data_IF_920339086715
#
_entry.id   IF_920339086715
#
_cell.length_a   1.000
_cell.length_b   1.000
_cell.length_c   1.000
_cell.angle_alpha   90.00
_cell.angle_beta   90.00
_cell.angle_gamma   90.00
#
_symmetry.space_group_name_H-M   'P 1'
#
loop_
_entity.id
_entity.type
_entity.pdbx_description
1 polymer ?
#
# COMPACT_ATOMS: atom_id res chain seq x y z
N UNK A 1 -69.93 -10.44 5.80
CA UNK A 1 -68.88 -10.67 5.27
C UNK A 1 -68.57 -9.92 4.04
N UNK A 2 -67.31 -9.63 3.81
CA UNK A 2 -66.22 -10.24 4.56
C UNK A 2 -64.92 -8.82 4.67
N UNK A 3 -64.41 -8.54 5.62
CA UNK A 3 -63.29 -7.58 5.64
C UNK A 3 -61.83 -8.59 5.24
N UNK A 4 -61.06 -7.54 4.56
CA UNK A 4 -59.72 -8.10 4.13
C UNK A 4 -58.93 -7.06 3.82
N UNK A 5 -58.19 -6.86 5.13
CA UNK A 5 -57.34 -6.18 5.49
C UNK A 5 -55.64 -6.93 4.88
N UNK A 6 -55.12 -6.24 4.24
CA UNK A 6 -53.59 -7.01 2.89
C UNK A 6 -52.91 -6.18 4.10
N UNK A 7 -52.46 -7.69 4.78
CA UNK A 7 -51.00 -7.47 5.60
C UNK A 7 -49.90 -7.44 4.60
N UNK A 8 -49.21 -6.08 4.79
CA UNK A 8 -47.69 -5.81 4.10
C UNK A 8 -46.66 -6.09 4.32
N UNK A 9 -46.59 -7.79 5.02
CA UNK A 9 -45.44 -7.90 5.36
C UNK A 9 -44.08 -7.79 3.57
N UNK A 10 -43.64 -7.19 4.23
CA UNK A 10 -42.05 -6.74 3.09
C UNK A 10 -41.30 -8.31 3.70
N UNK A 11 -41.55 -9.35 2.91
CA UNK A 11 -40.62 -10.37 2.85
C UNK A 11 -39.57 -9.96 2.28
N UNK A 12 -38.44 -10.54 3.40
CA UNK A 12 -37.03 -10.15 3.19
C UNK A 12 -36.18 -11.21 1.53
N UNK A 13 -36.00 -10.03 0.69
CA UNK A 13 -35.52 -10.58 -0.43
C UNK A 13 -34.29 -11.89 0.16
N UNK A 14 -34.23 -13.08 -0.75
CA UNK A 14 -33.28 -14.06 -0.52
C UNK A 14 -31.78 -13.38 -1.02
N UNK A 15 -30.85 -12.74 -0.17
CA UNK A 15 -29.77 -12.52 -1.08
C UNK A 15 -29.19 -13.44 -1.87
N UNK A 16 -29.48 -13.40 -3.13
CA UNK A 16 -29.02 -14.33 -4.28
C UNK A 16 -27.51 -14.68 -3.76
N UNK A 17 -27.17 -15.68 -4.19
CA UNK A 17 -25.82 -16.56 -4.11
C UNK A 17 -24.71 -15.36 -4.92
N UNK A 18 -24.20 -14.84 -4.74
CA UNK A 18 -23.20 -14.00 -5.33
C UNK A 18 -21.83 -14.59 -6.33
N UNK A 19 -22.08 -14.45 -7.25
CA UNK A 19 -21.35 -15.25 -8.18
C UNK A 19 -19.94 -14.49 -8.59
N UNK A 20 -19.96 -13.28 -8.08
CA UNK A 20 -18.91 -12.03 -8.19
C UNK A 20 -18.89 -11.15 -7.02
N UNK A 21 -17.59 -10.54 -6.72
CA UNK A 21 -17.70 -9.61 -5.52
C UNK A 21 -18.27 -8.27 -5.74
N UNK A 22 -19.05 -7.64 -5.23
CA UNK A 22 -19.85 -6.63 -6.01
C UNK A 22 -18.93 -5.08 -5.67
N UNK A 23 -17.95 -4.93 -6.69
CA UNK A 23 -17.32 -3.99 -6.56
C UNK A 23 -17.89 -3.12 -7.62
N UNK A 24 -17.90 -1.56 -7.22
CA UNK A 24 -18.20 -0.54 -8.59
C UNK A 24 -17.04 -0.71 -9.55
N UNK A 25 -17.72 0.20 -10.40
CA UNK A 25 -16.78 0.14 -11.62
C UNK A 25 -15.70 1.08 -11.27
N UNK A 26 -14.00 0.65 -11.42
CA UNK A 26 -13.02 1.30 -11.21
C UNK A 26 -13.07 2.10 -12.97
N UNK A 27 -12.68 3.11 -12.33
CA UNK A 27 -12.12 4.22 -13.22
C UNK A 27 -10.91 4.13 -13.52
N UNK A 28 -10.45 4.56 -14.93
CA UNK A 28 -9.47 5.23 -15.18
C UNK A 28 -8.64 6.40 -14.31
N UNK A 29 -9.44 7.67 -13.82
CA UNK A 29 -9.24 8.35 -12.95
C UNK A 29 -9.74 7.99 -11.48
N UNK A 30 -9.03 7.18 -11.08
CA UNK A 30 -9.20 6.48 -9.41
C UNK A 30 -8.16 5.55 -9.59
N UNK A 31 -7.50 4.70 -10.77
CA UNK A 31 -6.42 4.51 -10.60
C UNK A 31 -5.20 5.47 -10.39
N UNK A 32 -5.60 7.11 -11.47
CA UNK A 32 -4.86 7.86 -11.95
C UNK A 32 -4.38 8.94 -10.19
N UNK A 33 -5.74 8.77 -9.12
CA UNK A 33 -5.54 9.12 -8.02
C UNK A 33 -4.67 8.85 -7.33
N UNK A 34 -4.30 7.45 -6.98
CA UNK A 34 -3.68 6.47 -6.36
C UNK A 34 -2.25 6.78 -7.11
N UNK A 35 -1.79 7.67 -8.18
CA UNK A 35 -0.66 7.24 -8.64
C UNK A 35 0.53 8.38 -7.61
N UNK A 36 1.41 8.42 -7.62
CA UNK A 36 2.48 8.55 -6.58
C UNK A 36 2.79 10.22 -6.61
N UNK A 37 2.38 10.92 -8.64
CA UNK A 37 3.14 11.47 -8.85
C UNK A 37 1.56 12.70 -8.15
N UNK A 38 0.78 12.16 -8.34
CA UNK A 38 -0.70 13.02 -7.90
C UNK A 38 -0.89 12.59 -6.45
N UNK A 39 -0.40 12.23 -5.48
CA UNK A 39 -1.41 12.17 -3.98
C UNK A 39 0.26 12.57 -3.39
N UNK A 40 1.16 12.82 -3.65
CA UNK A 40 2.78 12.56 -3.24
C UNK A 40 2.59 14.49 -3.21
N UNK A 41 2.18 14.79 -4.13
CA UNK A 41 2.42 16.38 -4.73
C UNK A 41 1.60 16.99 -3.59
N UNK A 42 0.18 16.66 -3.03
CA UNK A 42 -0.67 16.81 -2.09
C UNK A 42 0.03 16.74 -0.08
N UNK A 43 0.63 15.34 -0.43
CA UNK A 43 1.38 15.26 1.19
C UNK A 43 2.07 14.57 1.15
N UNK A 44 3.26 15.77 0.49
CA UNK A 44 4.83 15.68 1.21
C UNK A 44 5.02 16.03 2.56
N UNK A 45 4.03 16.74 3.29
CA UNK A 45 5.04 16.96 4.85
C UNK A 45 4.85 15.30 5.57
N UNK A 46 3.58 14.59 4.95
CA UNK A 46 3.95 13.29 5.72
C UNK A 46 3.78 12.01 5.54
N UNK A 47 5.01 12.08 3.96
CA UNK A 47 5.42 11.13 4.03
C UNK A 47 6.98 11.07 3.56
N UNK A 48 7.79 10.12 3.73
CA UNK A 48 8.98 10.19 3.88
C UNK A 48 9.58 11.18 2.22
N UNK A 49 10.77 11.29 2.17
CA UNK A 49 11.24 12.21 1.23
C UNK A 49 11.12 11.60 0.14
N UNK A 50 10.74 12.18 -0.94
CA UNK A 50 11.11 11.57 -2.26
C UNK A 50 11.28 12.25 -2.95
N UNK A 51 12.00 11.90 -4.46
CA UNK A 51 12.05 12.48 -6.03
C UNK A 51 11.49 12.53 -6.89
N UNK A 52 10.76 12.71 -7.89
CA UNK A 52 9.87 12.10 -9.01
C UNK A 52 10.85 13.03 -10.62
N UNK A 53 11.30 11.70 -10.90
CA UNK A 53 11.96 11.82 -11.95
C UNK A 53 10.95 11.20 -13.53
N UNK A 54 10.18 13.02 -14.62
CA UNK A 54 9.74 12.17 -15.65
C UNK A 54 10.40 11.36 -16.10
N UNK A 55 10.17 10.44 -16.72
CA UNK A 55 10.40 9.28 -17.83
C UNK A 55 10.09 10.24 -19.14
N UNK A 56 11.46 9.67 -19.83
CA UNK A 56 11.48 10.06 -21.39
C UNK A 56 10.65 8.83 -22.03
N UNK A 57 10.32 9.02 -23.18
CA UNK A 57 9.64 7.84 -23.81
C UNK A 57 10.68 6.89 -24.09
N UNK A 58 11.74 7.02 -24.53
CA UNK A 58 13.17 6.46 -24.92
C UNK A 58 13.13 5.30 -23.66
N UNK A 59 13.56 6.62 -22.46
CA UNK A 59 13.70 5.28 -21.23
C UNK A 59 12.61 4.53 -20.81
N UNK A 60 11.05 4.75 -21.38
CA UNK A 60 10.40 3.93 -21.00
C UNK A 60 10.37 2.72 -21.91
N UNK A 61 10.89 3.13 -23.12
CA UNK A 61 11.22 1.82 -24.33
C UNK A 61 11.81 0.82 -24.27
N UNK A 62 13.05 1.56 -23.14
CA UNK A 62 13.99 0.88 -22.39
C UNK A 62 13.73 -0.40 -21.36
N UNK A 63 12.89 -0.04 -20.93
CA UNK A 63 12.38 -0.50 -19.64
C UNK A 63 11.27 -1.83 -20.22
N UNK A 64 10.77 -1.40 -21.45
CA UNK A 64 9.52 -2.31 -22.29
C UNK A 64 10.95 -3.29 -23.28
N UNK A 65 12.12 -2.68 -23.14
CA UNK A 65 12.75 -3.83 -23.94
C UNK A 65 13.58 -5.12 -23.63
N UNK A 66 13.37 -5.87 -24.18
CA UNK A 66 13.61 -7.68 -23.33
C UNK A 66 15.65 -7.46 -23.27
N UNK A 67 15.37 -8.28 -22.50
CA UNK A 67 17.22 -8.57 -21.77
C UNK A 67 17.33 -7.10 -20.64
N UNK A 68 18.68 -7.30 -20.31
CA UNK A 68 18.96 -5.97 -19.47
C UNK A 68 20.69 -5.56 -19.61
N UNK A 69 20.30 -4.87 -20.55
CA UNK A 69 21.46 -3.89 -21.45
C UNK A 69 21.90 -2.46 -20.53
N UNK A 70 22.99 -2.85 -19.62
CA UNK A 70 23.22 -1.47 -17.99
C UNK A 70 24.04 -0.65 -19.36
N UNK A 71 24.39 0.68 -19.21
CA UNK A 71 25.26 1.80 -19.00
C UNK A 71 26.54 0.97 -18.09
N UNK A 72 27.50 1.74 -19.42
CA UNK A 72 28.58 0.91 -18.98
C UNK A 72 28.96 2.12 -17.11
N UNK A 73 29.79 1.56 -16.22
CA UNK A 73 29.98 2.14 -14.86
C UNK A 73 31.21 2.89 -15.10
N UNK A 74 31.30 4.33 -15.25
CA UNK A 74 32.14 5.36 -15.12
C UNK A 74 33.54 5.36 -14.29
N UNK A 75 32.96 4.59 -12.79
CA UNK A 75 33.91 4.53 -11.99
C UNK A 75 34.69 3.56 -11.85
N UNK A 76 34.63 2.13 -13.04
CA UNK A 76 35.60 1.18 -12.82
C UNK A 76 36.71 1.47 -13.70
N UNK A 77 36.47 2.90 -14.35
CA UNK A 77 37.51 3.33 -15.20
C UNK A 77 39.13 3.97 -14.44
N UNK A 78 39.27 2.97 -13.22
CA UNK A 78 40.23 3.10 -12.08
C UNK A 78 41.05 2.53 -11.49
N UNK A 79 40.74 0.72 -11.71
CA UNK A 79 41.06 -0.38 -11.57
C UNK A 79 42.01 -1.28 -12.50
N UNK A 80 42.97 -0.69 -12.49
CA UNK A 80 43.97 -1.55 -13.60
C UNK A 80 44.21 -2.54 -12.67
N UNK A 81 43.54 -3.66 -12.79
CA UNK A 81 43.89 -5.20 -11.99
C UNK A 81 45.27 -5.83 -12.93
N UNK A 82 46.36 -5.20 -12.90
CA UNK A 82 47.80 -6.03 -13.11
C UNK A 82 47.54 -7.20 -11.80
N UNK A 83 47.13 -8.28 -12.49
CA UNK A 83 47.85 -9.57 -11.84
C UNK A 83 46.72 -10.80 -12.83
N UNK A 84 47.73 -10.86 -13.66
CA UNK A 84 49.22 -12.09 -13.55
C UNK A 84 47.93 -13.57 -12.62
N UNK A 85 47.37 -14.26 -13.20
CA UNK A 85 46.92 -15.68 -13.12
C UNK A 85 46.04 -16.02 -14.69
N UNK A 86 47.63 -17.08 -15.17
CA UNK A 86 47.73 -17.62 -16.01
C UNK A 86 47.31 -19.02 -16.08
N UNK A 87 45.60 -19.59 -16.42
CA UNK A 87 45.67 -21.12 -16.41
C UNK A 87 44.91 -21.75 -17.53
N UNK A 88 45.21 -21.23 -18.72
CA UNK A 88 45.33 -22.56 -20.00
C UNK A 88 43.86 -23.86 -19.91
N UNK A 89 42.82 -23.66 -20.98
CA UNK A 89 43.71 -23.51 -22.91
C UNK A 89 42.19 -23.64 -23.63
N UNK A 90 42.20 -22.61 -24.17
CA UNK A 90 41.57 -23.04 -25.67
C UNK A 90 41.63 -22.17 -26.52
N UNK A 91 42.46 -22.38 -27.72
CA UNK A 91 43.34 -21.65 -28.71
C UNK A 91 42.35 -21.41 -29.49
N UNK A 92 41.95 -20.16 -30.55
CA UNK A 92 42.20 -19.81 -31.57
C UNK A 92 42.27 -18.94 -31.82
N UNK A 93 43.29 -18.46 -32.31
CA UNK A 93 43.61 -16.47 -32.44
C UNK A 93 42.57 -16.07 -33.36
N UNK A 94 42.09 -14.99 -33.52
CA UNK A 94 41.63 -14.40 -34.19
C UNK A 94 42.01 -12.60 -33.79
N UNK A 95 42.76 -12.27 -34.13
CA UNK A 95 43.15 -10.50 -33.93
C UNK A 95 42.32 -9.79 -35.01
N UNK A 96 41.45 -9.81 -35.16
CA UNK A 96 40.70 -9.12 -35.59
C UNK A 96 40.18 -8.22 -34.11
N UNK A 97 40.81 -6.66 -34.37
CA UNK A 97 39.96 -5.83 -33.08
C UNK A 97 38.65 -5.15 -34.07
N UNK A 98 37.48 -5.67 -33.25
CA UNK A 98 35.89 -5.66 -32.90
C UNK A 98 36.07 -4.44 -32.07
N UNK A 99 36.03 -3.30 -32.10
CA UNK A 99 36.02 -2.52 -31.26
C UNK A 99 34.47 -2.05 -31.48
N UNK A 100 34.18 -3.03 -30.85
CA UNK A 100 32.72 -3.28 -30.65
C UNK A 100 32.74 -2.37 -29.33
N UNK A 101 32.32 -0.92 -29.19
CA UNK A 101 32.14 -0.28 -28.02
C UNK A 101 30.99 -0.35 -28.00
N UNK A 102 30.41 -1.09 -26.63
CA UNK A 102 28.82 -1.40 -26.07
C UNK A 102 28.90 -0.16 -26.24
N UNK A 103 27.49 0.21 -26.97
CA UNK A 103 27.09 1.55 -27.33
C UNK A 103 26.13 1.67 -26.16
N UNK A 104 26.84 2.87 -25.24
CA UNK A 104 26.09 2.97 -23.88
C UNK A 104 24.70 3.19 -24.14
N UNK A 105 23.80 3.26 -23.59
CA UNK A 105 22.30 2.70 -23.92
C UNK A 105 21.53 4.39 -23.28
N UNK A 106 22.80 4.94 -22.20
CA UNK A 106 21.89 5.84 -21.60
C UNK A 106 22.52 6.80 -22.37
N UNK A 107 22.92 7.23 -23.47
CA UNK A 107 22.94 8.60 -24.21
C UNK A 107 21.67 8.55 -24.75
N UNK A 108 20.59 8.02 -25.20
CA UNK A 108 19.32 8.17 -25.40
C UNK A 108 18.25 9.20 -24.48
N UNK A 109 18.85 8.68 -23.16
CA UNK A 109 18.09 9.18 -21.87
C UNK A 109 18.81 9.97 -20.72
N UNK A 110 20.06 10.55 -21.45
CA UNK A 110 21.15 11.07 -20.59
C UNK A 110 20.96 12.25 -19.87
N UNK A 111 19.40 12.99 -20.20
CA UNK A 111 18.91 13.89 -19.27
C UNK A 111 18.23 13.28 -17.73
N UNK A 112 17.29 11.72 -17.91
CA UNK A 112 16.93 11.24 -17.14
C UNK A 112 18.25 10.20 -16.23
N UNK A 113 19.30 10.07 -16.88
CA UNK A 113 20.30 9.25 -16.07
C UNK A 113 21.00 10.36 -15.19
N UNK A 114 20.83 11.73 -15.67
CA UNK A 114 21.89 12.50 -14.31
C UNK A 114 20.64 13.67 -13.62
N UNK A 115 19.35 12.83 -13.78
CA UNK A 115 18.60 13.19 -12.66
C UNK A 115 18.12 12.22 -11.55
N UNK A 116 18.75 11.07 -12.40
CA UNK A 116 18.85 10.15 -10.88
C UNK A 116 19.70 9.98 -10.32
N UNK A 117 20.88 10.69 -10.95
CA UNK A 117 22.51 10.48 -9.98
C UNK A 117 22.21 12.04 -9.38
N UNK A 118 21.85 12.51 -9.34
CA UNK A 118 21.30 14.20 -8.83
C UNK A 118 20.67 13.54 -7.61
N UNK A 119 19.32 12.88 -7.93
CA UNK A 119 18.26 12.77 -6.66
C UNK A 119 18.81 11.12 -5.60
N UNK A 120 19.81 10.30 -6.60
CA UNK A 120 20.57 9.50 -5.31
C UNK A 120 21.20 10.62 -4.27
N UNK A 121 21.87 11.51 -5.01
CA UNK A 121 23.10 12.46 -4.38
C UNK A 121 22.16 13.02 -3.24
N UNK A 122 21.31 13.65 -3.74
CA UNK A 122 20.31 14.73 -2.57
C UNK A 122 19.71 13.40 -1.57
N UNK A 123 19.00 12.41 -1.59
CA UNK A 123 18.90 11.98 -0.57
C UNK A 123 19.56 11.12 -0.31
N UNK A 124 20.86 11.41 0.36
CA UNK A 124 21.97 10.41 1.12
C UNK A 124 22.38 9.50 0.27
N UNK A 125 22.73 9.25 -0.87
CA UNK A 125 23.04 8.03 -1.29
C UNK A 125 22.93 6.79 -1.49
N UNK A 126 21.55 6.81 -0.83
CA UNK A 126 20.46 5.38 -1.14
C UNK A 126 19.28 5.84 -1.51
N UNK A 127 18.71 5.32 -2.12
CA UNK A 127 17.07 5.16 -2.67
C UNK A 127 16.53 4.11 -2.31
N UNK A 128 15.22 3.86 -2.75
CA UNK A 128 14.35 3.02 -3.35
C UNK A 128 13.63 3.39 -4.57
N UNK A 129 13.74 2.60 -5.75
CA UNK A 129 12.69 2.91 -6.85
C UNK A 129 11.25 2.53 -6.56
N UNK A 130 10.30 3.07 -7.38
CA UNK A 130 9.18 2.82 -7.90
C UNK A 130 8.76 3.32 -8.88
N UNK A 131 7.88 3.00 -9.85
CA UNK A 131 6.91 3.69 -10.67
C UNK A 131 5.70 4.51 -10.36
N UNK A 132 4.75 5.18 -10.95
CA UNK A 132 3.72 5.27 -10.52
C UNK A 132 2.86 4.85 -9.56
N UNK A 133 3.10 3.93 -9.17
CA UNK A 133 1.94 3.02 -8.77
C UNK A 133 2.91 1.89 -7.47
N UNK A 134 3.45 0.89 -8.20
CA UNK A 134 3.92 0.07 -7.83
C UNK A 134 6.10 0.13 -7.84
N UNK A 135 6.59 -0.82 -6.43
CA UNK A 135 7.48 -1.08 -6.33
C UNK A 135 8.26 -2.31 -6.62
N UNK A 136 9.82 -2.30 -7.36
CA UNK A 136 9.97 -3.87 -7.51
C UNK A 136 10.28 -4.50 -6.92
N UNK A 137 9.81 -5.33 -5.76
CA UNK A 137 9.67 -5.85 -4.28
C UNK A 137 9.66 -7.23 -4.80
N UNK A 138 9.30 -7.74 -5.80
CA UNK A 138 9.32 -8.86 -6.42
C UNK A 138 10.73 -9.11 -7.00
N UNK A 139 11.44 -8.38 -7.52
CA UNK A 139 13.16 -8.30 -8.20
C UNK A 139 14.21 -7.90 -7.17
N UNK A 140 14.08 -8.18 -6.00
CA UNK A 140 14.90 -8.04 -4.48
C UNK A 140 16.27 -9.27 -4.91
N UNK A 141 15.48 -10.07 -5.86
CA UNK A 141 16.62 -11.40 -5.80
C UNK A 141 17.67 -11.14 -6.54
N UNK A 142 17.43 -10.18 -7.97
CA UNK A 142 18.63 -9.55 -8.53
C UNK A 142 19.60 -8.74 -8.30
N UNK A 143 18.99 -8.17 -6.65
CA UNK A 143 20.37 -7.31 -6.00
C UNK A 143 21.39 -7.89 -4.90
N UNK A 144 22.50 -7.44 -5.33
CA UNK A 144 23.30 -7.91 -4.52
C UNK A 144 22.98 -7.65 -3.17
N UNK A 145 22.55 -6.74 -2.95
CA UNK A 145 21.96 -6.68 -1.01
C UNK A 145 20.16 -7.71 -0.85
N UNK A 146 19.87 -8.14 -1.90
CA UNK A 146 18.63 -8.68 -2.01
C UNK A 146 17.28 -7.90 -1.09
N UNK A 147 17.70 -6.90 -1.80
CA UNK A 147 16.80 -5.36 -1.07
C UNK A 147 16.61 -4.70 -2.04
N UNK A 148 15.86 -3.61 -1.71
CA UNK A 148 15.51 -2.29 -2.72
C UNK A 148 16.14 -1.50 -2.90
N UNK A 149 17.46 -1.68 -1.73
CA UNK A 149 18.48 -0.66 -1.79
C UNK A 149 19.70 0.09 -2.99
N UNK A 150 19.32 0.97 -3.46
CA UNK A 150 20.38 1.25 -4.77
C UNK A 150 21.03 2.39 -4.51
N UNK A 151 22.21 2.25 -4.92
CA UNK A 151 23.36 3.47 -4.83
C UNK A 151 23.49 4.13 -6.22
N UNK A 152 23.49 3.32 -7.23
CA UNK A 152 23.85 3.86 -8.81
C UNK A 152 23.05 3.66 -9.32
N UNK A 153 22.79 4.43 -10.32
CA UNK A 153 21.32 4.27 -11.48
C UNK A 153 21.14 2.86 -11.82
N UNK A 154 22.48 1.86 -12.17
CA UNK A 154 22.76 0.97 -12.83
C UNK A 154 21.65 -0.06 -11.86
N UNK A 155 21.76 -0.13 -10.52
CA UNK A 155 20.97 -0.91 -9.32
C UNK A 155 19.50 -1.04 -9.55
N UNK A 156 19.29 0.64 -10.11
CA UNK A 156 17.48 1.15 -10.16
C UNK A 156 16.92 0.36 -11.80
N UNK A 157 18.13 0.47 -12.70
CA UNK A 157 17.68 -0.28 -14.09
C UNK A 157 17.87 -1.56 -13.94
N UNK A 158 18.62 -2.45 -13.52
CA UNK A 158 18.18 -3.60 -12.65
C UNK A 158 17.07 -4.25 -12.17
N UNK A 159 16.58 -3.20 -11.17
CA UNK A 159 15.52 -4.02 -10.44
C UNK A 159 14.64 -3.44 -11.22
N UNK A 160 14.40 -2.21 -12.02
CA UNK A 160 13.22 -1.88 -12.55
C UNK A 160 12.89 -3.12 -13.98
N UNK A 161 14.08 -3.33 -14.34
CA UNK A 161 13.98 -4.25 -15.40
C UNK A 161 13.38 -6.11 -15.55
N UNK A 162 13.57 -6.64 -14.14
CA UNK A 162 13.68 -7.63 -13.52
C UNK A 162 11.99 -7.54 -13.04
N UNK A 163 10.98 -6.49 -12.99
CA UNK A 163 10.02 -6.71 -12.36
C UNK A 163 8.91 -7.28 -12.89
N UNK A 164 7.91 -8.08 -12.57
CA UNK A 164 6.76 -8.06 -13.17
C UNK A 164 5.89 -6.69 -12.78
N UNK A 165 6.05 -6.60 -11.72
CA UNK A 165 5.20 -5.27 -11.06
C UNK A 165 5.80 -3.64 -11.60
N UNK A 166 6.95 -3.69 -12.04
CA UNK A 166 6.68 -2.84 -13.20
C UNK A 166 6.51 -2.53 -14.45
N UNK A 167 6.67 -4.17 -15.43
CA UNK A 167 6.31 -4.14 -16.32
C UNK A 167 4.28 -4.01 -16.32
N UNK A 168 3.97 -4.42 -15.11
CA UNK A 168 2.41 -4.47 -15.42
C UNK A 168 2.03 -2.77 -14.86
N UNK A 169 2.98 -1.70 -13.93
CA UNK A 169 2.66 -0.56 -13.97
C UNK A 169 2.41 -0.18 -15.46
N UNK A 170 3.50 -0.33 -16.62
CA UNK A 170 3.89 0.35 -17.69
C UNK A 170 2.86 0.16 -19.24
N UNK A 171 2.42 -1.50 -18.64
CA UNK A 171 1.30 -2.16 -20.28
C UNK A 171 0.01 -2.33 -18.89
N UNK A 172 -0.34 -2.69 -18.25
CA UNK A 172 -1.41 -3.52 -17.68
C UNK A 172 -2.20 -2.28 -16.59
N UNK A 173 -1.90 -1.43 -16.54
CA UNK A 173 -2.17 -0.37 -15.29
C UNK A 173 -4.29 0.16 -15.33
N UNK A 174 -4.58 -0.49 -16.72
CA UNK A 174 -5.77 0.20 -17.14
C UNK A 174 -6.62 -1.04 -17.31
N UNK A 175 -5.98 -2.28 -17.39
CA UNK A 175 -6.72 -3.40 -18.09
C UNK A 175 -8.24 -3.59 -17.29
N UNK A 176 -8.18 -3.34 -16.03
CA UNK A 176 -8.98 -3.52 -15.19
C UNK A 176 -10.54 -2.09 -15.01
N UNK A 177 -10.13 -1.49 -15.79
CA UNK A 177 -10.71 -0.19 -16.10
C UNK A 177 -11.75 -0.07 -16.87
N UNK A 178 -13.13 0.74 -16.45
CA UNK A 178 -14.23 0.86 -17.56
C UNK A 178 -13.79 1.97 -18.33
N UNK A 179 -14.32 2.16 -19.59
CA UNK A 179 -14.38 3.47 -20.31
C UNK A 179 -15.53 4.13 -19.56
N UNK A 180 -14.56 5.48 -19.38
CA UNK A 180 -15.03 6.74 -18.63
C UNK A 180 -16.05 7.75 -19.78
N UNK A 181 -17.39 7.36 -19.69
CA UNK A 181 -18.57 7.78 -20.26
C UNK A 181 -18.26 9.08 -20.50
N UNK A 182 -17.88 9.89 -19.67
CA UNK A 182 -17.19 11.37 -19.72
C UNK A 182 -16.11 11.33 -21.19
N UNK A 183 -16.32 10.99 -22.00
CA UNK A 183 -15.77 11.61 -23.41
C UNK A 183 -14.73 12.38 -23.83
N UNK A 184 -14.11 12.78 -22.72
CA UNK A 184 -12.32 13.17 -22.99
C UNK A 184 -11.42 12.42 -23.59
N UNK A 185 -11.74 12.58 -24.46
CA UNK A 185 -10.24 11.96 -25.37
C UNK A 185 -9.49 11.01 -24.88
N UNK A 186 -9.36 9.77 -25.19
CA UNK A 186 -8.38 8.54 -24.77
C UNK A 186 -7.37 8.91 -25.33
N UNK A 187 -6.43 9.99 -25.60
CA UNK A 187 -5.14 9.83 -26.15
C UNK A 187 -4.01 11.08 -26.29
N UNK A 188 -4.24 11.30 -24.80
CA UNK A 188 -2.90 12.19 -23.88
C UNK A 188 -2.07 10.91 -23.33
N UNK A 189 -0.65 11.07 -23.68
CA UNK A 189 -0.19 10.10 -23.41
C UNK A 189 -0.22 10.35 -21.89
N UNK A 190 0.03 8.77 -20.93
CA UNK A 190 0.54 8.73 -19.53
C UNK A 190 1.92 9.47 -19.27
N UNK A 191 2.20 10.44 -18.72
CA UNK A 191 3.38 10.49 -18.30
C UNK A 191 3.78 9.73 -17.02
N UNK A 192 4.74 9.12 -17.29
CA UNK A 192 5.24 7.99 -16.29
C UNK A 192 5.93 9.00 -15.40
N UNK A 193 6.69 8.52 -13.90
CA UNK A 193 7.38 8.68 -13.58
C UNK A 193 8.59 8.02 -12.98
N UNK A 194 9.73 7.89 -12.61
CA UNK A 194 10.27 7.60 -11.24
C UNK A 194 10.63 7.99 -10.36
N UNK A 195 10.05 7.40 -8.96
CA UNK A 195 10.03 7.75 -7.96
C UNK A 195 11.08 7.33 -6.91
N UNK A 196 12.04 8.22 -7.04
CA UNK A 196 13.30 8.05 -6.14
C UNK A 196 13.05 8.26 -4.49
N UNK A 197 12.27 6.92 -3.52
CA UNK A 197 12.45 7.76 -2.34
C UNK A 197 13.24 7.15 -1.36
N UNK A 198 13.98 8.04 -0.36
CA UNK A 198 15.23 7.92 0.19
C UNK A 198 14.88 6.65 1.33
N UNK A 199 15.80 5.93 0.87
CA UNK A 199 16.69 4.44 1.98
C UNK A 199 16.33 4.71 3.60
N UNK A 200 15.53 3.96 4.26
CA UNK A 200 14.91 4.21 5.49
C UNK A 200 15.07 2.48 6.12
N UNK A 201 15.98 2.12 7.06
CA UNK A 201 15.06 0.99 7.40
C UNK A 201 14.07 1.16 8.07
N UNK A 202 12.54 0.46 7.40
CA UNK A 202 11.41 0.51 8.10
C UNK A 202 11.56 -0.78 8.80
N UNK A 203 10.66 -0.97 10.04
CA UNK A 203 10.56 -2.15 10.60
C UNK A 203 9.05 -2.85 10.11
N UNK A 204 9.13 -3.41 9.39
CA UNK A 204 8.11 -4.33 9.04
C UNK A 204 6.32 -4.38 10.28
N UNK A 205 6.71 -4.50 11.04
CA UNK A 205 5.94 -4.97 12.20
C UNK A 205 5.33 -3.63 12.60
N UNK A 206 5.88 -2.36 12.00
CA UNK A 206 4.61 -1.04 12.64
C UNK A 206 3.83 -0.30 11.26
N UNK A 207 4.12 -1.22 10.22
CA UNK A 207 3.14 -0.85 8.65
C UNK A 207 2.05 -1.20 8.74
N UNK A 208 0.99 -0.80 8.68
CA UNK A 208 -0.69 -0.65 8.59
C UNK A 208 -1.30 -0.61 7.42
N UNK A 209 -1.95 -1.84 6.64
CA UNK A 209 -2.87 -1.09 5.58
C UNK A 209 -4.16 -0.73 6.21
N UNK A 210 -4.83 0.63 5.64
CA UNK A 210 -6.07 0.68 6.01
C UNK A 210 -6.84 1.12 4.88
N UNK A 211 -8.05 0.56 5.06
CA UNK A 211 -9.14 0.38 4.15
C UNK A 211 -10.56 1.37 4.28
N UNK A 212 -10.59 2.26 3.60
CA UNK A 212 -11.37 3.53 3.15
C UNK A 212 -12.98 3.21 2.07
N UNK A 213 -13.67 3.83 2.99
CA UNK A 213 -15.45 3.27 2.09
C UNK A 213 -15.94 3.96 2.93
N UNK A 214 -16.41 5.34 2.01
CA UNK A 214 -17.29 6.40 1.91
C UNK A 214 -16.89 7.34 2.57
N UNK A 215 -15.54 7.70 2.37
CA UNK A 215 -14.61 8.83 3.27
C UNK A 215 -14.58 8.17 5.05
N UNK A 216 -14.77 7.02 4.98
CA UNK A 216 -14.99 5.94 6.75
C UNK A 216 -13.49 5.37 6.59
N UNK A 217 -13.15 5.10 7.74
CA UNK A 217 -11.98 4.18 8.20
C UNK A 217 -12.71 3.20 8.40
N UNK A 218 -12.69 1.55 7.28
CA UNK A 218 -13.72 0.58 8.17
C UNK A 218 -12.75 -0.01 8.79
N UNK A 219 -11.54 -0.57 8.15
CA UNK A 219 -10.62 -1.67 8.59
C UNK A 219 -8.91 -1.15 8.80
N UNK A 220 -7.90 -2.46 9.65
CA UNK A 220 -6.59 -1.70 9.48
C UNK A 220 -6.10 -2.78 9.98
N UNK A 221 -5.43 -3.12 9.10
CA UNK A 221 -4.28 -4.53 9.34
C UNK A 221 -2.84 -4.48 9.53
N UNK A 222 -2.33 -5.52 9.99
CA UNK A 222 -0.75 -5.29 9.40
C UNK A 222 -0.22 -6.02 8.32
N UNK A 223 0.32 -5.15 7.55
CA UNK A 223 0.67 -5.63 6.17
C UNK A 223 2.15 -6.42 6.39
N UNK A 224 2.81 -7.02 7.26
CA UNK A 224 3.92 -7.63 7.45
C UNK A 224 2.52 -9.01 7.67
N UNK A 225 3.08 -10.59 7.88
CA UNK A 225 2.19 -11.62 7.93
C UNK A 225 3.11 -11.91 9.07
N UNK A 226 4.31 -11.73 9.55
CA UNK A 226 4.44 -12.30 10.62
C UNK A 226 4.04 -11.70 12.29
N UNK A 227 3.78 -12.83 13.21
CA UNK A 227 3.26 -12.45 13.87
C UNK A 227 4.31 -11.73 15.05
N UNK A 228 3.86 -10.59 15.62
CA UNK A 228 4.59 -9.95 16.77
C UNK A 228 3.87 -9.31 18.41
N UNK A 229 4.14 -10.10 18.99
CA UNK A 229 3.44 -10.22 20.54
C UNK A 229 3.30 -8.81 20.60
N UNK A 230 4.12 -7.64 20.81
CA UNK A 230 4.32 -6.45 21.36
C UNK A 230 3.13 -5.32 20.44
N UNK A 231 2.63 -5.37 19.58
CA UNK A 231 1.39 -5.01 18.93
C UNK A 231 0.22 -5.18 19.54
N UNK A 232 -0.03 -6.61 20.36
CA UNK A 232 -1.46 -6.30 20.62
C UNK A 232 -1.56 -5.50 22.34
N UNK A 233 -0.39 -4.82 22.81
CA UNK A 233 -0.43 -4.32 24.44
C UNK A 233 -0.93 -2.54 23.17
N UNK A 234 -0.60 -2.45 22.31
CA UNK A 234 -0.61 -1.18 21.83
C UNK A 234 -1.96 -1.00 20.41
N UNK A 235 -2.22 -2.33 20.50
CA UNK A 235 -3.34 -1.84 19.59
C UNK A 235 -4.40 -0.66 19.48
N UNK A 236 -4.98 0.04 20.51
CA UNK A 236 -5.34 0.32 20.77
C UNK A 236 -5.27 2.17 20.56
N UNK A 237 -3.68 2.13 20.65
CA UNK A 237 -3.20 3.71 20.33
C UNK A 237 -2.66 3.35 19.20
N UNK A 238 -2.50 2.29 18.38
CA UNK A 238 -2.10 2.64 17.18
C UNK A 238 -3.04 2.57 16.25
N UNK A 239 -4.52 2.01 16.64
CA UNK A 239 -5.86 2.30 16.08
C UNK A 239 -6.19 3.69 16.33
N UNK A 240 -6.51 4.35 16.93
CA UNK A 240 -6.66 5.69 17.67
C UNK A 240 -5.42 6.79 16.51
N UNK A 241 -4.38 6.51 16.77
CA UNK A 241 -3.24 7.29 16.06
C UNK A 241 -3.78 7.58 14.65
N UNK A 242 -4.09 6.20 14.02
CA UNK A 242 -4.09 6.12 12.51
C UNK A 242 -5.73 6.60 12.14
N UNK A 243 -6.70 6.39 12.83
CA UNK A 243 -7.90 7.51 13.02
C UNK A 243 -7.80 9.02 12.90
N UNK A 244 -6.81 9.51 13.80
CA UNK A 244 -6.93 10.64 13.74
C UNK A 244 -6.15 11.09 12.40
N UNK A 245 -5.52 10.25 12.34
CA UNK A 245 -4.60 10.54 11.00
C UNK A 245 -5.18 10.59 9.50
N UNK A 246 -5.92 9.85 9.20
CA UNK A 246 -6.76 9.89 8.30
C UNK A 246 -8.08 10.69 8.22
N UNK A 247 -8.88 11.25 9.73
CA UNK A 247 -9.81 12.19 9.74
C UNK A 247 -8.89 13.37 9.29
N UNK A 248 -7.62 14.02 9.70
CA UNK A 248 -6.76 15.08 9.95
C UNK A 248 -6.40 15.04 8.57
N UNK A 249 -5.83 14.23 7.47
CA UNK A 249 -4.97 14.54 6.80
C UNK A 249 -5.63 14.07 5.37
N UNK A 250 -6.84 12.48 5.88
CA UNK A 250 -6.73 12.30 4.09
C UNK A 250 -8.11 12.16 4.10
N UNK A 251 -9.32 12.51 4.64
CA UNK A 251 -10.53 12.22 4.74
C UNK A 251 -10.99 13.06 3.84
N UNK A 252 -11.28 14.33 4.05
CA UNK A 252 -11.82 15.59 2.87
C UNK A 252 -10.80 16.06 1.59
N UNK A 253 -9.75 15.26 1.67
CA UNK A 253 -8.35 15.89 0.95
C UNK A 253 -8.46 15.08 0.18
N UNK A 254 -8.75 13.88 0.07
CA UNK A 254 -8.30 12.88 -1.38
C UNK A 254 -9.24 12.56 -2.25
N UNK A 255 -9.02 12.51 -3.49
CA UNK A 255 -10.12 12.91 -4.41
C UNK A 255 -11.37 11.24 -4.26
N UNK A 256 -10.89 10.64 -4.56
CA UNK A 256 -12.06 9.43 -3.75
C UNK A 256 -12.98 8.86 -2.69
N UNK A 257 -13.88 8.69 -2.53
CA UNK A 257 -14.27 8.36 -1.49
C UNK A 257 -13.94 7.26 -1.09
N UNK A 258 -13.51 6.19 -1.39
CA UNK A 258 -13.19 4.45 -1.33
C UNK A 258 -11.61 4.37 -1.87
N UNK A 259 -10.67 4.33 -1.05
CA UNK A 259 -9.50 4.02 -1.69
C UNK A 259 -8.70 2.86 -0.38
N UNK A 260 -7.61 2.06 -0.83
CA UNK A 260 -6.72 1.92 0.72
C UNK A 260 -5.72 3.08 0.60
N UNK A 261 -4.95 3.13 2.06
CA UNK A 261 -3.37 3.48 2.19
C UNK A 261 -2.76 3.05 3.24
N UNK A 262 -1.05 2.97 2.86
CA UNK A 262 -0.41 2.38 4.07
C UNK A 262 0.45 3.16 4.74
N UNK A 263 0.56 3.16 6.16
CA UNK A 263 1.00 4.34 7.11
C UNK A 263 2.11 3.02 7.99
N UNK A 264 3.08 3.59 7.83
CA UNK A 264 4.46 3.56 9.06
C UNK A 264 4.66 4.34 10.24
N UNK A 265 4.98 3.41 11.79
CA UNK A 265 4.27 4.32 13.26
C UNK A 265 5.79 4.31 13.16
N UNK A 266 6.91 4.82 13.44
CA UNK A 266 8.11 4.01 13.63
C UNK A 266 7.78 4.54 15.18
N UNK A 267 8.82 3.63 16.05
CA UNK A 267 9.49 4.23 17.51
C UNK A 267 9.40 5.91 17.54
N UNK A 268 8.88 6.68 18.78
CA UNK A 268 8.03 5.87 19.61
C UNK A 268 6.50 6.00 19.72
N UNK A 269 6.22 6.04 18.42
CA UNK A 269 4.75 5.61 18.08
C UNK A 269 3.90 6.55 17.98
N UNK A 270 4.24 8.37 17.93
CA UNK A 270 4.04 9.42 18.08
C UNK A 270 3.55 9.79 16.80
N UNK A 271 4.10 9.56 15.62
CA UNK A 271 3.81 10.15 14.42
C UNK A 271 3.68 9.03 13.46
N UNK A 272 2.66 9.37 12.61
CA UNK A 272 2.10 8.50 11.35
C UNK A 272 2.80 9.19 10.04
N UNK A 273 3.39 8.57 9.56
CA UNK A 273 3.15 8.63 7.97
C UNK A 273 2.83 7.87 6.72
N UNK A 274 2.58 8.81 6.34
CA UNK A 274 1.61 8.24 4.42
C UNK A 274 3.02 7.72 3.89
N UNK A 275 3.06 6.09 3.32
CA UNK A 275 3.66 5.07 3.07
C UNK A 275 3.52 5.21 1.73
N UNK A 276 2.21 4.85 0.83
CA UNK A 276 1.37 4.25 -0.27
C UNK A 276 0.05 4.78 -0.34
N UNK A 277 -0.52 4.73 -1.46
CA UNK A 277 -2.10 4.74 -1.42
C UNK A 277 -2.31 4.02 -2.39
N UNK A 278 -3.52 3.19 -2.07
CA UNK A 278 -3.69 1.87 -3.82
C UNK A 278 -5.30 2.23 -3.64
N UNK A 279 -5.84 1.97 -5.29
CA UNK A 279 -7.24 2.04 -5.41
C UNK A 279 -7.61 0.93 -4.74
N UNK A 280 -9.21 1.49 -4.70
CA UNK A 280 -10.67 0.35 -4.00
C UNK A 280 -10.72 -0.46 -4.99
N UNK A 281 -9.76 -1.44 -5.56
CA UNK A 281 -9.98 -2.24 -6.55
C UNK A 281 -9.65 -4.16 -6.53
N UNK A 282 -10.36 -4.79 -7.13
CA UNK A 282 -9.93 -5.92 -6.63
C UNK A 282 -8.24 -6.21 -6.68
N UNK A 283 -7.28 -5.78 -7.66
CA UNK A 283 -5.71 -6.10 -7.52
C UNK A 283 -5.15 -5.43 -6.37
N UNK A 284 -5.94 -4.84 -5.79
CA UNK A 284 -5.10 -4.11 -4.11
C UNK A 284 -5.42 -5.21 -2.93
N UNK A 285 -4.36 -5.42 -2.59
CA UNK A 285 -4.04 -6.86 -1.60
C UNK A 285 -4.77 -6.69 -0.54
N UNK A 286 -5.99 -7.24 0.12
CA UNK A 286 -6.61 -7.06 1.06
C UNK A 286 -6.23 -7.74 2.07
N UNK A 287 -4.99 -8.44 1.96
CA UNK A 287 -4.07 -8.98 3.43
C UNK A 287 -4.90 -9.66 4.67
N UNK A 288 -5.05 -9.54 5.84
CA UNK A 288 -5.83 -10.11 6.88
C UNK A 288 -7.60 -9.93 6.59
N UNK A 289 -7.94 -9.30 5.51
CA UNK A 289 -9.26 -8.73 5.31
C UNK A 289 -9.55 -9.76 3.85
N UNK A 290 -10.52 -9.86 3.88
CA UNK A 290 -11.51 -10.36 2.45
C UNK A 290 -12.42 -9.48 1.35
N UNK A 291 -11.71 -8.75 0.14
CA UNK A 291 -12.96 -8.01 -0.33
C UNK A 291 -14.44 -8.39 0.10
N UNK A 292 -14.62 -9.37 -0.20
CA UNK A 292 -16.11 -9.34 0.19
C UNK A 292 -16.38 -9.07 1.54
N UNK A 293 -16.03 -8.87 2.67
CA UNK A 293 -15.82 -8.00 3.87
C UNK A 293 -16.01 -6.53 3.74
N UNK A 294 -15.07 -6.51 3.55
CA UNK A 294 -14.64 -5.10 3.32
C UNK A 294 -15.76 -4.17 2.33
N UNK A 295 -16.36 -5.13 1.62
CA UNK A 295 -17.41 -4.10 0.83
C UNK A 295 -18.76 -4.61 1.51
N UNK A 296 -18.84 -5.31 2.79
CA UNK A 296 -20.10 -5.76 3.08
C UNK A 296 -20.17 -5.35 4.71
N UNK A 297 -19.03 -5.08 5.41
CA UNK A 297 -19.03 -4.90 6.69
C UNK A 297 -19.96 -3.22 6.80
N UNK A 298 -20.43 -2.85 8.05
CA UNK A 298 -21.23 -2.06 8.67
C UNK A 298 -20.12 -0.72 8.66
N UNK A 299 -20.53 0.10 8.55
CA UNK A 299 -19.98 1.66 8.19
C UNK A 299 -20.14 2.25 9.92
N UNK A 300 -18.85 2.70 10.23
CA UNK A 300 -18.90 3.59 11.03
C UNK A 300 -20.43 4.66 11.43
N UNK A 301 -21.04 4.92 12.33
CA UNK A 301 -21.66 6.12 12.39
C UNK A 301 -21.29 6.99 11.87
N UNK A 302 -21.62 8.33 11.63
CA UNK A 302 -21.03 9.42 11.26
C UNK A 302 -20.91 10.21 12.10
N UNK A 303 -19.55 10.96 13.23
CA UNK A 303 -19.75 11.49 14.21
C UNK A 303 -20.54 12.56 14.43
N UNK A 304 -21.90 12.93 14.50
CA UNK A 304 -22.75 13.85 14.71
C UNK A 304 -21.86 14.95 14.96
N UNK A 305 -22.23 16.26 13.98
CA UNK A 305 -21.83 17.05 13.89
C UNK A 305 -22.29 17.67 15.49
N UNK A 306 -21.22 17.88 16.34
CA UNK A 306 -21.40 17.86 17.67
C UNK A 306 -22.56 19.47 17.58
N UNK A 307 -24.23 19.18 18.66
CA UNK A 307 -24.30 20.11 18.93
C UNK A 307 -23.83 21.03 20.22
N UNK A 308 -23.49 21.81 19.90
CA UNK A 308 -22.38 22.83 20.71
C UNK A 308 -23.97 23.21 21.67
N UNK A 309 -23.50 22.78 22.98
CA UNK A 309 -24.56 22.66 24.15
C UNK A 309 -23.82 23.68 24.62
N UNK A 310 -23.98 24.92 24.50
CA UNK A 310 -23.62 26.46 25.03
C UNK A 310 -24.12 26.52 26.59
N UNK A 311 -23.18 25.62 27.16
CA UNK A 311 -23.54 25.51 28.74
C UNK A 311 -23.28 27.30 28.94
N UNK A 312 -24.69 27.54 28.97
CA UNK A 312 -24.36 29.34 30.12
C UNK A 312 -23.12 29.24 31.01
N UNK A 313 -22.42 29.63 31.06
CA UNK A 313 -21.55 29.93 32.34
C UNK A 313 -22.32 31.16 33.18
N UNK A 314 -22.65 31.04 33.87
CA UNK A 314 -23.38 32.25 35.14
C UNK A 314 -21.90 32.22 35.69
N UNK A 315 -21.47 33.74 35.28
CA UNK A 315 -20.22 34.35 35.92
C UNK A 315 -20.71 35.20 37.06
N UNK A 316 -20.45 34.52 38.21
CA UNK A 316 -20.56 35.43 39.82
C UNK A 316 -19.95 36.62 39.88
N UNK A 317 -20.01 37.58 39.25
CA UNK A 317 -19.37 38.60 39.81
C UNK A 317 -20.45 39.60 39.58
N UNK A 318 -21.23 40.70 40.49
CA UNK A 318 -21.14 42.14 40.60
C UNK A 318 -22.32 42.00 41.73
N UNK A 319 -21.72 42.31 43.31
CA UNK A 319 -22.82 42.50 44.17
C UNK A 319 -22.41 44.57 44.63
N UNK A 320 -23.09 45.18 44.60
CA UNK A 320 -22.92 45.86 45.28
C UNK A 320 -24.50 47.05 46.11
N UNK A 321 -24.52 47.51 46.97
CA UNK A 321 -24.90 47.47 47.91
C UNK A 321 -26.18 48.19 48.13
N UNK A 322 -27.32 48.10 49.31
CA UNK A 322 -27.62 48.84 50.12
C UNK A 322 -29.50 48.62 50.61
N UNK A 323 -29.63 48.43 51.86
CA UNK A 323 -30.67 49.03 52.52
C UNK A 323 -31.53 48.18 53.67
N UNK A 324 -31.35 47.90 54.70
CA UNK A 324 -32.08 47.99 55.51
C UNK A 324 -32.65 46.68 56.59
N UNK A 325 -32.18 46.66 58.28
CA UNK A 325 -32.43 46.36 59.46
C UNK A 325 -33.55 45.65 59.55
N UNK A 326 -33.79 45.33 60.88
CA UNK A 326 -32.65 44.13 61.72
C UNK A 326 -33.55 42.75 62.17
N UNK A 327 -32.49 41.87 62.30
CA UNK A 327 -33.18 41.19 63.70
C UNK A 327 -32.14 40.35 64.64
N UNK A 328 -32.17 41.24 65.76
CA UNK A 328 -31.45 40.65 66.93
C UNK A 328 -31.64 39.50 67.10
N UNK A 329 -30.66 38.50 67.26
CA UNK A 329 -30.31 37.85 68.63
C UNK A 329 -29.22 36.98 68.84
N UNK A 330 -28.27 37.14 69.46
CA UNK A 330 -27.29 36.37 69.71
C UNK A 330 -27.69 35.25 70.34
N UNK A 331 -26.69 33.87 70.41
CA UNK A 331 -25.92 33.21 71.34
C UNK A 331 -25.37 32.06 70.81
N UNK A 332 -23.73 31.89 71.11
CA UNK A 332 -22.99 30.96 71.36
C UNK A 332 -23.14 29.56 70.95
N UNK A 333 -21.66 29.51 70.15
CA UNK A 333 -20.95 28.69 70.64
C UNK A 333 -21.01 26.73 71.24
N UNK A 334 -20.43 25.84 71.58
CA UNK A 334 -19.65 24.78 70.53
C UNK A 334 -19.88 23.50 69.86
N UNK A 335 -19.10 23.17 69.53
CA UNK A 335 -19.20 21.58 69.49
C UNK A 335 -19.91 20.41 69.64
N UNK A 336 -19.66 19.47 68.17
CA UNK A 336 -19.02 18.08 68.82
C UNK A 336 -18.97 17.35 67.70
N UNK A 337 -17.78 16.59 67.21
CA UNK A 337 -17.04 15.43 66.79
C UNK A 337 -18.21 14.15 66.20
N UNK A 338 -17.86 14.14 64.92
CA UNK A 338 -18.02 12.42 64.92
C UNK A 338 -17.04 11.74 63.91
N UNK A 339 -16.68 11.32 63.95
CA UNK A 339 -15.39 10.34 62.77
C UNK A 339 -16.21 9.30 62.04
N UNK A 340 -15.66 9.12 61.10
CA UNK A 340 -15.93 8.18 59.80
C UNK A 340 -15.21 8.66 58.32
N UNK A 341 -14.27 8.12 58.04
CA UNK A 341 -14.15 6.23 57.84
C UNK A 341 -13.40 6.31 56.10
N UNK A 342 -12.33 5.03 55.89
CA UNK A 342 -11.50 5.01 54.90
C UNK A 342 -12.41 4.95 53.79
N UNK A 343 -12.44 5.94 52.67
CA UNK A 343 -12.44 5.57 51.14
C UNK A 343 -11.67 4.96 50.65
N UNK A 344 -11.75 3.63 50.02
CA UNK A 344 -11.09 3.32 48.75
C UNK A 344 -11.27 3.95 47.72
N UNK A 345 -10.37 4.39 46.65
CA UNK A 345 -10.33 5.33 45.14
C UNK A 345 -10.89 4.10 44.09
N UNK A 346 -11.51 4.05 44.33
CA UNK A 346 -13.01 3.33 42.76
C UNK A 346 -12.56 4.77 41.73
N UNK A 347 -11.62 3.46 41.23
CA UNK A 347 -11.50 3.90 39.62
C UNK A 347 -12.64 3.93 38.82
N UNK A 348 -13.02 5.05 39.29
CA UNK A 348 -14.41 5.74 37.99
C UNK A 348 -13.71 5.60 36.50
N UNK A 349 -13.59 4.10 35.94
CA UNK A 349 -13.60 3.57 34.41
C UNK A 349 -15.17 3.48 34.08
N UNK A 350 -15.67 5.20 33.39
CA UNK A 350 -17.03 5.95 33.04
C UNK A 350 -16.77 5.01 31.80
N UNK A 351 -18.13 4.06 31.82
CA UNK A 351 -18.59 3.42 30.90
C UNK A 351 -18.46 4.49 29.36
N UNK A 352 -17.92 4.71 28.48
CA UNK A 352 -17.60 5.27 27.26
C UNK A 352 -18.56 4.60 26.35
N UNK A 353 -19.76 5.39 26.50
CA UNK A 353 -21.00 5.27 25.73
C UNK A 353 -20.46 4.07 24.21
N UNK A 354 -21.52 3.29 24.01
CA UNK A 354 -21.60 1.73 23.19
C UNK A 354 -22.16 2.76 21.67
N UNK A 355 -21.59 4.08 21.41
CA UNK A 355 -21.99 4.54 20.33
C UNK A 355 -21.24 5.06 19.24
N UNK A 356 -19.59 4.68 19.59
CA UNK A 356 -18.28 4.77 19.05
C UNK A 356 -17.91 3.55 18.00
N UNK A 357 -18.50 3.44 17.44
CA UNK A 357 -18.03 2.25 16.09
C UNK A 357 -16.90 2.58 15.37
N UNK A 358 -15.50 2.18 16.37
CA UNK A 358 -14.10 2.38 15.75
C UNK A 358 -13.67 1.50 14.44
N UNK A 359 -12.75 1.97 13.29
CA UNK A 359 -12.15 0.84 12.58
C UNK A 359 -12.19 -0.26 13.35
N UNK A 360 -12.38 -1.85 12.39
CA UNK A 360 -11.86 -3.04 12.87
C UNK A 360 -10.26 -3.22 12.85
N UNK A 361 -9.22 -3.41 14.00
CA UNK A 361 -7.67 -3.63 13.74
C UNK A 361 -7.60 -4.88 13.97
N UNK A 362 -7.10 -5.58 12.50
CA UNK A 362 -6.65 -7.22 12.87
C UNK A 362 -4.63 -6.99 12.65
N UNK A 363 -4.67 -7.93 13.76
CA UNK A 363 -3.02 -8.15 13.89
C UNK A 363 -2.84 -9.77 13.24
N UNK A 364 -1.88 -9.94 13.29
CA UNK A 364 -1.30 -11.80 13.28
C UNK A 364 -1.05 -12.23 14.55
N UNK A 365 -2.16 -13.21 14.90
CA UNK A 365 -2.05 -14.25 15.94
C UNK A 365 -1.17 -15.23 15.80
N UNK A 366 -0.59 -15.71 16.69
CA UNK A 366 0.52 -16.76 16.83
C UNK A 366 0.37 -18.48 16.07
N UNK A 367 -0.90 -18.07 16.07
CA UNK A 367 -1.51 -19.69 15.77
C UNK A 367 -2.43 -19.92 14.76
N UNK A 368 -2.48 -18.37 13.71
CA UNK A 368 -3.05 -18.23 12.47
C UNK A 368 -2.29 -19.14 11.84
N UNK A 369 -3.17 -20.14 10.88
CA UNK A 369 -2.50 -21.12 9.83
C UNK A 369 -2.50 -20.27 8.33
N UNK A 370 -2.99 -18.78 8.19
CA UNK A 370 -2.46 -17.92 7.12
C UNK A 370 -0.92 -17.71 7.54
N UNK A 371 -0.80 -16.96 8.51
CA UNK A 371 0.66 -16.86 8.95
C UNK A 371 1.80 -17.54 8.31
N UNK A 372 1.06 -18.59 9.07
CA UNK A 372 2.70 -20.00 9.21
C UNK A 372 2.42 -21.05 7.24
N UNK A 373 1.61 -20.57 6.66
CA UNK A 373 1.26 -20.89 5.15
C UNK A 373 2.95 -20.57 4.56
N UNK A 374 4.06 -21.26 4.84
CA UNK A 374 5.65 -20.64 4.43
C UNK A 374 5.50 -20.56 3.10
N UNK A 375 4.63 -21.06 1.93
CA UNK A 375 4.99 -21.02 0.78
C UNK A 375 4.24 -20.21 -0.67
N UNK A 376 3.62 -19.26 0.11
CA UNK A 376 2.63 -18.49 -0.97
C UNK A 376 3.94 -17.16 -0.85
N UNK A 377 4.64 -17.05 -2.13
CA UNK A 377 5.77 -15.78 -2.64
C UNK A 377 4.48 -14.54 -1.95
N UNK A 378 5.50 -13.71 -0.91
CA UNK A 378 4.61 -12.72 -0.46
C UNK A 378 3.83 -11.49 -1.66
N UNK A 379 4.58 -11.45 -2.72
CA UNK A 379 4.35 -10.70 -4.00
C UNK A 379 3.84 -11.59 -4.88
N UNK A 380 2.38 -12.18 -5.32
CA UNK A 380 1.73 -12.66 -6.22
C UNK A 380 0.76 -12.07 -6.57
N UNK A 381 0.74 -11.51 -7.58
CA UNK A 381 -0.44 -10.87 -8.27
C UNK A 381 -1.11 -11.24 -9.19
N UNK A 382 -0.04 -12.74 -9.78
CA UNK A 382 -0.85 -13.58 -10.42
C UNK A 382 -0.87 -14.95 -9.41
N UNK A 383 -1.54 -15.12 -8.11
CA UNK A 383 -1.98 -16.66 -7.91
C UNK A 383 -1.96 -17.61 -9.58
N UNK A 384 -1.43 -18.33 -9.12
CA UNK A 384 -1.10 -19.39 -10.23
C UNK A 384 -2.14 -19.77 -10.97
N UNK A 385 -2.12 -19.68 -12.32
CA UNK A 385 -3.47 -20.28 -13.28
C UNK A 385 -4.34 -21.28 -12.05
N UNK A 386 -5.43 -21.42 -12.50
CA UNK A 386 -6.33 -22.06 -11.73
C UNK A 386 -6.09 -23.92 -11.72
N UNK A 387 -5.54 -24.26 -12.75
CA UNK A 387 -5.25 -25.42 -13.69
C UNK A 387 -3.94 -25.83 -12.75
N UNK A 388 -2.76 -24.62 -12.46
CA UNK A 388 -1.49 -25.37 -11.52
C UNK A 388 -1.67 -25.17 -9.90
N UNK A 389 -2.94 -24.57 -9.38
CA UNK A 389 -3.52 -24.81 -8.23
C UNK A 389 -4.21 -26.10 -8.38
N UNK A 390 -5.09 -26.34 -8.90
CA UNK A 390 -6.02 -27.54 -8.74
C UNK A 390 -4.80 -28.97 -9.20
N UNK A 391 -3.82 -29.45 -9.97
CA UNK A 391 -2.99 -30.12 -10.17
C UNK A 391 -2.34 -29.92 -8.69
N UNK A 392 -2.05 -29.39 -8.04
CA UNK A 392 -1.33 -29.27 -6.53
C UNK A 392 -2.08 -29.79 -5.54
N UNK A 393 -3.53 -29.44 -5.79
CA UNK A 393 -4.49 -30.37 -4.69
C UNK A 393 -4.30 -31.83 -4.63
N UNK A 394 -3.78 -32.66 -5.86
CA UNK A 394 -4.20 -33.58 -6.22
C UNK A 394 -2.83 -34.40 -6.33
N UNK A 395 -1.83 -33.90 -5.40
CA UNK A 395 -0.98 -34.77 -4.39
C UNK A 395 0.19 -34.88 -5.62
N UNK A 396 1.22 -35.98 -5.74
CA UNK A 396 2.64 -36.29 -6.16
C UNK A 396 2.02 -36.50 -7.84
N UNK A 397 1.27 -36.41 -8.33
CA UNK A 397 0.37 -37.40 -9.40
C UNK A 397 0.09 -36.24 -10.23
N UNK A 398 -0.45 -35.29 -10.00
CA UNK A 398 -1.28 -34.44 -10.71
C UNK A 398 0.08 -33.22 -11.38
N UNK A 399 0.90 -32.64 -10.47
CA UNK A 399 2.07 -32.01 -10.81
C UNK A 399 2.86 -32.79 -12.07
N UNK A 400 2.92 -34.04 -11.94
CA UNK A 400 3.41 -34.57 -12.89
C UNK A 400 3.30 -34.57 -14.22
N UNK A 401 2.07 -35.02 -14.53
CA UNK A 401 0.67 -35.46 -15.40
C UNK A 401 0.72 -34.09 -15.85
N UNK A 402 0.57 -32.74 -15.46
CA UNK A 402 0.57 -31.48 -15.86
C UNK A 402 2.13 -31.04 -16.57
N UNK A 403 2.64 -31.63 -15.77
CA UNK A 403 4.83 -30.76 -16.58
C UNK A 403 4.42 -32.19 -17.92
N UNK A 404 4.56 -33.08 -17.77
CA UNK A 404 4.64 -33.60 -19.12
C UNK A 404 3.35 -33.10 -20.05
N UNK A 405 2.12 -32.55 -19.83
CA UNK A 405 1.02 -32.45 -21.33
C UNK A 405 1.70 -30.28 -21.42
N UNK A 406 1.97 -30.02 -20.24
CA UNK A 406 2.66 -28.70 -20.61
C UNK A 406 3.84 -28.88 -21.66
N UNK A 407 4.74 -29.98 -21.15
CA UNK A 407 6.00 -30.09 -22.69
C UNK A 407 5.00 -30.79 -23.69
N UNK A 408 4.37 -31.13 -24.10
CA UNK A 408 3.75 -31.54 -25.32
C UNK A 408 3.01 -30.53 -25.98
N UNK A 409 2.33 -29.49 -25.00
CA UNK A 409 1.78 -28.49 -25.49
C UNK A 409 2.84 -27.28 -25.64
N UNK A 410 4.30 -27.06 -25.04
CA UNK A 410 5.39 -26.16 -25.81
C UNK A 410 5.86 -26.80 -27.03
N UNK A 411 5.86 -28.54 -26.89
CA UNK A 411 7.01 -28.98 -28.57
C UNK A 411 5.45 -28.69 -29.54
N UNK A 412 4.59 -28.99 -29.04
CA UNK A 412 3.26 -28.99 -30.26
C UNK A 412 3.03 -27.28 -30.98
N UNK A 413 3.88 -25.97 -30.04
CA UNK A 413 3.74 -24.60 -30.88
C UNK A 413 4.68 -24.55 -31.14
N UNK A 414 6.06 -25.17 -30.84
CA UNK A 414 7.36 -25.18 -31.51
C UNK A 414 7.28 -25.57 -32.95
N UNK A 415 6.53 -26.63 -32.77
CA UNK A 415 6.30 -27.49 -34.22
C UNK A 415 5.66 -26.28 -35.20
N UNK A 416 4.25 -26.16 -34.51
CA UNK A 416 3.52 -24.79 -35.29
C UNK A 416 3.96 -23.30 -35.82
N UNK A 417 4.96 -23.20 -35.49
CA UNK A 417 5.85 -21.61 -35.25
C UNK A 417 7.05 -22.09 -36.58
N UNK A 418 7.61 -23.29 -36.70
CA UNK A 418 8.37 -24.03 -37.44
C UNK A 418 7.62 -24.26 -38.74
N UNK A 419 6.58 -25.06 -38.61
CA UNK A 419 5.77 -24.91 -40.16
C UNK A 419 5.32 -23.68 -40.68
N UNK A 420 5.21 -22.26 -40.03
CA UNK A 420 4.74 -21.18 -40.27
C UNK A 420 5.94 -20.11 -40.89
N UNK A 421 7.35 -20.36 -40.16
CA UNK A 421 8.57 -20.58 -41.09
C UNK A 421 8.79 -20.91 -42.45
N UNK A 422 8.69 -22.43 -42.12
CA UNK A 422 9.02 -22.87 -43.37
C UNK A 422 7.83 -22.57 -44.94
N UNK A 423 6.89 -21.92 -44.74
CA UNK A 423 5.59 -21.63 -45.55
C UNK A 423 5.10 -20.03 -46.06
N UNK A 424 6.81 -19.34 -45.99
CA UNK A 424 6.78 -18.48 -46.68
C UNK A 424 8.14 -18.27 -47.20
N UNK A 425 8.59 -18.96 -48.00
CA UNK A 425 9.73 -19.32 -48.75
C UNK A 425 9.44 -19.96 -50.25
#
# INVERSE_FOLDING_TARGET
>A
MSTAEGDGRLEPHPQGRLTKLPFAPVTKSHILHCSYNNWHSRYRAITPKARLVPLSPQFVSYLRADGIVLPPDVSESRTDWSDSDSGIFSSTDNPAESDDEDEDPSQEWSEVHQAIKAAIAELGGKVAPKLNWSAPKDATWISATNNMECRAPNDIYLLLKSSDFVTHDLEHAFDDCEDDISGKSQDDPMQYYLVLRKWILLNPSVEFRCFVRNRKLIGICQRDLNHFDFLFNMQHKLRDKIQSFFDEKLRDSFPDPNFAFDVYIPPPHVRVWLVDVNPWAPRTDPLLFSWLELLTMPEPPLPKAEEIISLPIRTADEMTPTRGLPSQHADEIPNQSTQSDSGEDSDNVLDIDEDYSFPELRLVHRDDPEAYSFNTPQYSAHKLPKEVVDASQEGHGGIREFAEQWKDILAKRQEEDQDQEDGDE
#
